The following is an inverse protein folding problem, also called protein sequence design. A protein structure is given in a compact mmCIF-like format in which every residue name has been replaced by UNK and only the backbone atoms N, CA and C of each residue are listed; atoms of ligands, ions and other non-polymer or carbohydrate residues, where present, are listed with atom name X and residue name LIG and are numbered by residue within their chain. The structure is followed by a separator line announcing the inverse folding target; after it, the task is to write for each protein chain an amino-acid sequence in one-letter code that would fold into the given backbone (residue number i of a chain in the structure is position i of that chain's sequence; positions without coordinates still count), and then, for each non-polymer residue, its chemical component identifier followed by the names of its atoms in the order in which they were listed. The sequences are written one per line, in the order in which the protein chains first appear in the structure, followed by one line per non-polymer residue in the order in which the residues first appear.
data_IF_526527918456
#
_entry.id   IF_526527918456
#
_cell.length_a   1.000
_cell.length_b   1.000
_cell.length_c   1.000
_cell.angle_alpha   90.00
_cell.angle_beta   90.00
_cell.angle_gamma   90.00
#
_symmetry.space_group_name_H-M   'P 1'
#
loop_
_entity.id
_entity.type
_entity.pdbx_description
1 polymer ?
#
# COMPACT_ATOMS: atom_id res chain seq x y z
N UNK A 1 27.79 -12.93 5.92
CA UNK A 1 26.78 -12.11 5.10
C UNK A 1 25.21 -12.55 4.89
N UNK A 2 24.08 -11.45 5.48
CA UNK A 2 22.93 -11.93 5.55
C UNK A 2 22.71 -11.38 4.64
N UNK A 3 21.48 -12.47 3.91
CA UNK A 3 20.54 -12.02 2.89
C UNK A 3 19.85 -10.89 3.37
N UNK A 4 19.52 -9.49 2.70
CA UNK A 4 18.94 -8.79 3.30
C UNK A 4 17.10 -8.91 3.12
N UNK A 5 16.61 -9.58 4.11
CA UNK A 5 15.34 -9.82 4.17
C UNK A 5 14.43 -8.89 3.46
N UNK A 6 13.78 -9.20 2.98
CA UNK A 6 13.33 -8.42 2.03
C UNK A 6 11.60 -8.58 2.79
N UNK A 7 11.39 -6.94 3.06
CA UNK A 7 9.47 -6.69 3.47
C UNK A 7 9.12 -7.43 2.36
N UNK A 8 7.74 -8.28 2.53
CA UNK A 8 6.80 -8.74 2.24
C UNK A 8 5.76 -7.04 2.43
N UNK A 9 4.72 -6.91 1.03
CA UNK A 9 4.14 -5.52 0.64
C UNK A 9 3.11 -6.38 0.56
N UNK A 10 1.76 -6.36 0.60
CA UNK A 10 0.77 -6.71 -0.07
C UNK A 10 -0.08 -5.71 -0.13
N UNK A 11 -0.61 -6.22 -2.08
CA UNK A 11 -1.33 -4.76 -2.73
C UNK A 11 -2.49 -5.78 -2.92
N UNK A 12 -3.50 -4.95 -2.74
CA UNK A 12 -4.84 -5.59 -3.89
C UNK A 12 -4.56 -4.62 -5.21
N UNK A 13 -4.65 -5.79 -5.80
CA UNK A 13 -4.69 -5.34 -7.65
C UNK A 13 -5.83 -3.86 -7.97
N UNK A 14 -6.74 -3.85 -7.36
CA UNK A 14 -8.03 -2.93 -7.78
C UNK A 14 -7.91 -1.14 -7.11
N UNK A 15 -6.92 -1.69 -6.29
CA UNK A 15 -6.88 -0.59 -5.08
C UNK A 15 -6.08 0.91 -5.62
N UNK A 16 -6.20 2.11 -5.18
CA UNK A 16 -5.70 2.85 -5.93
C UNK A 16 -4.42 3.38 -4.86
N UNK A 17 -4.58 3.28 -3.55
CA UNK A 17 -3.40 3.33 -2.64
C UNK A 17 -2.72 2.23 -2.54
N UNK A 18 -3.00 1.11 -2.61
CA UNK A 18 -1.93 0.05 -3.30
C UNK A 18 -0.91 0.15 -4.12
N UNK A 19 -1.49 0.89 -5.02
CA UNK A 19 -1.01 1.64 -6.55
C UNK A 19 0.13 2.83 -6.37
N UNK A 20 -0.46 3.75 -5.66
CA UNK A 20 0.53 4.62 -4.79
C UNK A 20 1.89 4.12 -4.39
N UNK A 21 1.89 3.09 -3.35
CA UNK A 21 2.89 2.47 -2.73
C UNK A 21 4.03 1.88 -3.48
N UNK A 22 2.96 1.14 -4.37
CA UNK A 22 3.60 0.60 -5.63
C UNK A 22 4.94 1.48 -6.56
N UNK A 23 3.82 3.06 -6.98
CA UNK A 23 4.66 3.82 -7.83
C UNK A 23 5.74 4.63 -6.91
N UNK A 24 5.93 4.68 -5.55
CA UNK A 24 6.53 5.62 -4.81
C UNK A 24 7.51 4.42 -4.57
N UNK A 25 7.14 3.25 -4.11
CA UNK A 25 8.97 1.84 -4.12
C UNK A 25 9.30 1.84 -5.11
N UNK A 26 8.96 1.92 -6.25
CA UNK A 26 9.35 1.60 -7.97
C UNK A 26 10.14 3.10 -8.23
N UNK A 27 9.87 4.19 -8.16
CA UNK A 27 10.16 5.55 -8.68
C UNK A 27 11.66 5.96 -7.89
N UNK A 28 11.19 5.35 -6.23
CA UNK A 28 12.35 5.70 -5.23
C UNK A 28 13.91 4.71 -5.69
N UNK A 29 13.73 3.93 -6.61
CA UNK A 29 14.35 2.77 -6.86
C UNK A 29 14.85 1.80 -5.70
N UNK A 30 13.66 1.76 -4.68
CA UNK A 30 13.73 0.96 -3.87
C UNK A 30 13.07 -0.72 -3.86
N UNK A 31 12.33 -1.06 -4.80
CA UNK A 31 11.55 -1.64 -4.74
C UNK A 31 12.16 -3.56 -4.83
N UNK A 32 13.31 -3.25 -5.03
CA UNK A 32 14.36 -4.83 -4.59
C UNK A 32 14.30 -5.16 -3.26
N UNK A 33 13.93 -3.64 -2.45
CA UNK A 33 13.84 -4.33 -0.60
C UNK A 33 12.75 -5.21 -0.50
N UNK A 34 11.37 -4.97 -1.23
CA UNK A 34 10.35 -5.66 -1.20
C UNK A 34 9.95 -6.93 -1.64
N UNK A 35 8.98 -7.91 -1.43
CA UNK A 35 8.59 -8.90 -1.97
C UNK A 35 7.13 -8.48 -1.91
N UNK A 36 6.40 -7.95 -3.27
CA UNK A 36 5.02 -7.73 -3.56
C UNK A 36 4.33 -8.82 -3.80
N UNK A 37 3.53 -8.87 -2.80
CA UNK A 37 1.96 -9.85 -2.79
C UNK A 37 0.96 -9.42 -3.55
N UNK A 38 0.63 -9.31 -4.64
CA UNK A 38 -0.21 -8.79 -5.51
C UNK A 38 -1.74 -9.90 -5.02
N UNK A 39 -2.74 -9.40 -4.87
CA UNK A 39 -3.94 -10.37 -4.29
C UNK A 39 -5.16 -9.29 -5.04
N UNK A 40 -6.45 -10.49 -5.13
CA UNK A 40 -7.87 -9.97 -5.77
C UNK A 40 -8.85 -9.73 -4.23
N UNK A 41 -10.00 -9.17 -4.15
CA UNK A 41 -10.77 -9.27 -3.44
C UNK A 41 -11.71 -10.68 -3.79
N UNK A 42 -11.44 -11.25 -2.63
CA UNK A 42 -12.20 -12.05 -2.04
C UNK A 42 -11.22 -13.70 -2.41
N UNK A 43 -10.34 -13.46 -2.63
CA UNK A 43 -9.34 -14.42 -3.30
C UNK A 43 -8.96 -15.16 -1.83
N UNK A 44 -8.06 -16.25 -1.65
CA UNK A 44 -7.37 -17.08 -0.17
C UNK A 44 -6.63 -15.97 0.26
N UNK A 45 -5.34 -15.65 -0.54
CA UNK A 45 -4.61 -14.47 0.34
C UNK A 45 -5.63 -13.52 0.86
N UNK A 46 -6.48 -12.91 0.36
CA UNK A 46 -7.25 -11.71 0.99
C UNK A 46 -8.02 -11.74 2.00
N UNK A 47 -8.81 -13.80 1.88
CA UNK A 47 -9.30 -13.60 3.73
C UNK A 47 -8.07 -14.27 4.88
N UNK A 48 -7.31 -14.67 4.27
CA UNK A 48 -6.01 -15.13 5.25
C UNK A 48 -5.83 -13.74 5.64
N UNK A 49 -5.22 -12.93 5.09
CA UNK A 49 -5.09 -11.51 5.64
C UNK A 49 -6.20 -10.69 6.04
N UNK A 50 -7.28 -10.25 6.03
CA UNK A 50 -7.95 -9.91 6.66
C UNK A 50 -8.71 -10.85 8.17
N UNK A 51 -8.49 -12.31 8.29
CA UNK A 51 -8.23 -13.01 9.03
C UNK A 51 -7.01 -12.55 10.03
N UNK A 52 -6.34 -12.29 9.61
CA UNK A 52 -4.77 -12.28 10.56
C UNK A 52 -5.14 -10.86 10.69
N UNK A 53 -5.95 -9.83 10.58
CA UNK A 53 -5.72 -8.46 10.94
C UNK A 53 -6.81 -8.32 12.33
N UNK A 54 -8.30 -8.82 11.94
CA UNK A 54 -9.28 -8.95 12.65
C UNK A 54 -8.84 -9.88 13.72
N UNK A 55 -7.95 -10.97 13.95
CA UNK A 55 -7.10 -11.61 15.29
C UNK A 55 -6.67 -10.85 15.82
N UNK A 56 -5.75 -10.01 15.53
CA UNK A 56 -4.66 -8.74 16.00
C UNK A 56 -5.89 -7.57 16.16
N UNK A 57 -7.35 -7.76 16.49
CA UNK A 57 -8.07 -6.53 17.07
C UNK A 57 -7.61 -5.30 15.79
N UNK A 58 -7.19 -5.69 14.47
CA UNK A 58 -7.49 -4.37 13.79
C UNK A 58 -8.07 -4.29 12.34
N UNK A 59 -8.96 -3.41 12.04
CA UNK A 59 -9.52 -3.40 10.87
C UNK A 59 -8.52 -4.04 9.56
N UNK A 60 -9.54 -4.26 8.89
CA UNK A 60 -8.56 -4.99 7.18
C UNK A 60 -8.63 -3.55 6.35
N UNK A 61 -7.26 -3.26 6.05
CA UNK A 61 -6.78 -1.97 5.35
C UNK A 61 -5.77 -2.65 4.40
N UNK A 62 -5.44 -1.89 3.50
CA UNK A 62 -4.75 -2.33 2.62
C UNK A 62 -4.21 -1.19 1.95
N UNK A 63 -3.13 -0.84 1.17
CA UNK A 63 -1.46 -1.85 1.54
C UNK A 63 -1.32 -2.17 2.73
N UNK A 64 -0.92 -2.99 3.07
CA UNK A 64 -0.54 -3.74 3.95
C UNK A 64 1.29 -4.10 3.98
N UNK A 65 1.87 -4.00 5.14
CA UNK A 65 3.24 -4.69 5.27
C UNK A 65 3.82 -5.50 6.54
N UNK A 66 4.44 -6.74 6.44
CA UNK A 66 5.29 -7.49 7.81
C UNK A 66 6.56 -6.35 7.99
N UNK A 67 5.84 -5.19 8.70
CA UNK A 67 7.41 -4.65 9.15
C UNK A 67 7.86 -5.25 10.49
N UNK A 68 7.36 -6.04 11.41
CA UNK A 68 7.51 -6.78 12.46
C UNK A 68 6.85 -8.21 12.28
N UNK A 69 8.06 -9.44 12.55
CA UNK A 69 7.20 -10.85 12.55
C UNK A 69 5.84 -10.80 13.62
N UNK A 70 4.63 -11.15 12.25
CA UNK A 70 3.36 -11.55 12.57
C UNK A 70 2.42 -10.12 12.84
N UNK A 71 3.15 -9.07 12.24
CA UNK A 71 2.05 -8.09 12.26
C UNK A 71 2.01 -7.20 11.16
N UNK A 72 1.16 -7.05 11.01
CA UNK A 72 0.60 -6.10 9.52
C UNK A 72 0.81 -4.15 9.55
N UNK A 73 1.06 -4.00 9.47
CA UNK A 73 1.17 -2.13 9.29
C UNK A 73 0.63 -1.77 7.94
N UNK A 74 -0.36 -0.94 7.90
CA UNK A 74 -1.35 -0.77 7.22
C UNK A 74 -1.15 0.92 7.04
N UNK A 75 -2.00 1.22 6.08
CA UNK A 75 -1.69 2.58 5.74
C UNK A 75 -0.92 3.36 4.42
N UNK A 76 -1.41 3.68 3.19
CA UNK A 76 0.07 3.79 2.54
C UNK A 76 0.38 5.09 2.53
N UNK A 77 0.32 5.94 3.54
CA UNK A 77 1.44 7.24 3.56
C UNK A 77 2.36 7.04 5.09
N UNK A 78 1.77 5.67 5.75
CA UNK A 78 2.18 5.46 6.93
C UNK A 78 3.59 4.35 6.61
N UNK A 79 3.44 3.51 5.45
CA UNK A 79 4.18 2.79 4.94
C UNK A 79 5.43 3.56 3.61
N UNK A 80 4.77 4.17 2.88
CA UNK A 80 6.00 5.66 2.23
C UNK A 80 6.68 6.19 3.18
N UNK A 81 6.24 6.87 4.34
CA UNK A 81 6.79 7.33 5.12
C UNK A 81 8.04 6.26 5.60
N UNK A 82 7.78 5.22 6.31
CA UNK A 82 8.55 4.29 6.67
C UNK A 82 10.01 3.88 5.72
N UNK A 83 9.20 3.68 4.63
CA UNK A 83 10.05 3.63 3.42
C UNK A 83 11.10 4.34 2.98
N UNK A 84 10.52 5.77 2.92
CA UNK A 84 11.31 6.87 2.78
C UNK A 84 12.27 7.18 3.96
N UNK A 85 12.10 6.87 4.92
CA UNK A 85 13.09 6.99 5.99
C UNK A 85 14.17 6.14 5.86
N UNK A 86 14.13 4.81 5.27
CA UNK A 86 15.10 3.82 4.85
C UNK A 86 15.76 3.55 3.55
N UNK A 87 15.34 4.58 2.70
CA UNK A 87 15.74 4.87 1.74
C UNK A 87 16.44 6.21 1.66
N UNK A 88 15.99 6.33 2.64
CA UNK A 88 16.87 7.83 1.87
C UNK A 88 16.07 9.02 0.88
N UNK A 89 15.35 8.55 0.47
CA UNK A 89 14.32 9.66 -0.27
C UNK A 89 13.36 10.37 0.05
N UNK A 90 13.07 11.49 -0.50
CA UNK A 90 11.94 12.22 -0.14
C UNK A 90 10.73 12.27 -1.24
N UNK A 91 9.83 11.74 -0.68
CA UNK A 91 8.25 11.28 -1.65
C UNK A 91 8.09 12.58 -2.57
N UNK A 92 8.22 13.53 -1.58
CA UNK A 92 8.21 15.16 -2.49
C UNK A 92 8.64 14.99 -3.91
N UNK A 93 10.29 14.73 -4.13
CA UNK A 93 10.69 14.55 -5.38
C UNK A 93 10.77 13.46 -6.25
N UNK A 94 9.53 12.94 -6.42
CA UNK A 94 9.32 11.90 -6.93
C UNK A 94 7.99 12.27 -7.79
N UNK A 95 8.57 13.01 -9.13
CA UNK A 95 7.50 13.68 -10.28
C UNK A 95 6.21 12.27 -10.54
N UNK A 96 6.52 11.12 -10.93
CA UNK A 96 5.52 9.94 -11.31
C UNK A 96 4.68 9.65 -10.12
N UNK A 97 5.30 9.95 -8.88
CA UNK A 97 3.90 9.77 -7.53
C UNK A 97 3.27 10.97 -7.59
N UNK A 98 3.91 12.18 -7.60
CA UNK A 98 3.30 13.52 -8.15
C UNK A 98 2.00 13.75 -9.29
N UNK A 99 2.29 13.17 -9.92
CA UNK A 99 1.50 13.18 -11.50
C UNK A 99 0.55 11.75 -10.82
N UNK A 100 0.47 10.97 -10.42
CA UNK A 100 -0.21 10.09 -10.13
C UNK A 100 -1.58 10.89 -8.96
N UNK A 101 -0.63 11.64 -7.88
CA UNK A 101 -1.30 11.90 -6.55
C UNK A 101 -2.27 13.15 -7.33
N UNK A 102 -1.88 13.80 -7.62
CA UNK A 102 -2.24 15.24 -8.47
C UNK A 102 -3.28 15.06 -9.49
N UNK A 103 -3.52 13.82 -10.52
CA UNK A 103 -4.15 13.28 -11.04
C UNK A 103 -5.16 12.46 -10.97
N UNK A 104 -4.66 11.12 -11.47
CA UNK A 104 -5.26 10.04 -11.70
C UNK A 104 -6.21 9.73 -9.89
N UNK A 105 -5.24 9.61 -8.87
CA UNK A 105 -5.51 9.48 -7.76
C UNK A 105 -6.61 10.44 -7.14
N UNK A 106 -6.16 11.60 -6.91
CA UNK A 106 -7.25 12.77 -7.39
C UNK A 106 -8.30 12.80 -7.41
N UNK A 107 -8.54 12.49 -8.59
CA UNK A 107 -9.64 11.74 -9.59
C UNK A 107 -10.43 10.81 -8.93
N UNK A 108 -10.06 9.74 -8.60
CA UNK A 108 -10.51 8.69 -7.91
C UNK A 108 -10.96 8.81 -6.90
N UNK A 109 -10.37 9.76 -5.90
CA UNK A 109 -10.94 9.96 -4.56
C UNK A 109 -12.22 10.76 -4.82
N UNK A 110 -12.05 11.68 -5.45
CA UNK A 110 -13.63 12.31 -5.86
C UNK A 110 -15.03 11.77 -6.24
N UNK A 111 -14.34 11.13 -7.24
CA UNK A 111 -15.24 9.73 -8.20
C UNK A 111 -15.90 9.16 -6.90
N UNK A 112 -14.99 8.66 -6.03
CA UNK A 112 -15.43 7.54 -4.71
C UNK A 112 -16.40 8.35 -4.03
N UNK A 113 -16.14 9.99 -3.48
CA UNK A 113 -17.23 10.91 -3.11
C UNK A 113 -18.49 10.49 -3.68
N UNK A 114 -18.55 10.75 -4.40
CA UNK A 114 -19.85 11.06 -5.33
C UNK A 114 -20.39 9.99 -5.26
N UNK A 115 -19.74 8.44 -5.86
CA UNK A 115 -20.98 7.17 -5.77
C UNK A 115 -21.09 6.88 -4.42
N UNK A 116 -20.61 7.47 -2.99
CA UNK A 116 -21.06 7.11 -2.00
C UNK A 116 -22.19 8.09 -1.55
N UNK A 117 -22.61 9.40 -2.32
CA UNK A 117 -23.43 10.14 -2.05
C UNK A 117 -25.06 10.08 -2.74
N UNK A 118 -24.73 9.28 -4.06
CA UNK A 118 -25.50 8.63 -5.20
C UNK A 118 -25.87 7.45 -4.42
N UNK A 119 -25.48 6.64 -3.77
CA UNK A 119 -25.58 5.14 -3.34
C UNK A 119 -26.54 5.33 -1.74
N UNK A 120 -26.37 6.55 -1.18
CA UNK A 120 -26.81 6.76 -0.11
C UNK A 120 -26.16 5.93 1.21
N UNK A 121 -24.87 5.78 0.95
CA UNK A 121 -24.02 5.48 2.23
C UNK A 121 -23.29 6.43 2.49
#
# INVERSE_FOLDING_TARGET
MNANARTRIYLKNTCPFCLKLRIFMTEAGIADRADFVVFEDGDATHKQLRSQMEAAGQSPSFPAAELEPGKLTTGTDDLIGHFARQGGVSPATLPLLAYYNEGVFKKYGEMFRELRELKGA
#
